data_IF_356091732186
#
_entry.id   IF_356091732186
#
_cell.length_a   1.000
_cell.length_b   1.000
_cell.length_c   1.000
_cell.angle_alpha   90.00
_cell.angle_beta   90.00
_cell.angle_gamma   90.00
#
_symmetry.space_group_name_H-M   'P 1'
#
loop_
_entity.id
_entity.type
_entity.pdbx_description
1 polymer ?
#
# COMPACT_ATOMS: atom_id res chain seq x y z
N UNK A 1 5.94 21.69 -22.92
CA UNK A 1 4.42 22.58 -21.82
C UNK A 1 3.91 21.18 -21.07
N UNK A 2 4.17 21.00 -19.85
CA UNK A 2 3.70 20.07 -18.79
C UNK A 2 1.92 20.50 -19.13
N UNK A 3 0.94 19.44 -19.46
CA UNK A 3 -0.29 19.83 -19.13
C UNK A 3 -1.16 19.76 -17.51
N UNK A 4 -2.03 20.44 -17.46
CA UNK A 4 -2.51 20.51 -16.12
C UNK A 4 -2.78 19.52 -15.33
N UNK A 5 -3.49 18.25 -16.27
CA UNK A 5 -3.86 17.38 -15.78
C UNK A 5 -2.40 16.42 -15.93
N UNK A 6 -1.87 16.32 -16.20
CA UNK A 6 -0.56 15.34 -16.49
C UNK A 6 -0.18 16.01 -14.74
N UNK A 7 0.39 16.86 -14.02
CA UNK A 7 0.53 17.49 -13.10
C UNK A 7 -0.36 16.41 -12.00
N UNK A 8 -1.98 16.61 -11.87
CA UNK A 8 -2.49 16.18 -11.16
C UNK A 8 -2.52 14.35 -10.53
N UNK A 9 -2.22 13.80 -12.17
CA UNK A 9 -1.54 12.37 -12.75
C UNK A 9 -0.32 12.08 -11.65
N UNK A 10 0.95 13.14 -11.62
CA UNK A 10 1.67 12.79 -11.23
C UNK A 10 1.47 13.00 -9.56
N UNK A 11 0.50 14.08 -9.11
CA UNK A 11 0.75 14.13 -7.60
C UNK A 11 -0.53 12.79 -7.24
N UNK A 12 -1.11 12.97 -7.65
CA UNK A 12 -2.02 11.14 -7.44
C UNK A 12 -0.82 10.21 -6.88
N UNK A 13 -0.26 9.75 -8.10
CA UNK A 13 1.01 8.59 -8.00
C UNK A 13 2.12 8.83 -6.98
N UNK A 14 2.24 9.96 -6.89
CA UNK A 14 2.80 10.36 -5.69
C UNK A 14 2.53 9.99 -4.27
N UNK A 15 0.83 10.28 -3.96
CA UNK A 15 0.83 10.55 -2.91
C UNK A 15 -0.14 8.86 -2.43
N UNK A 16 -0.08 7.91 -3.54
CA UNK A 16 -0.27 6.84 -3.36
C UNK A 16 1.14 5.87 -3.34
N UNK A 17 2.52 6.32 -4.16
CA UNK A 17 3.19 5.72 -3.59
C UNK A 17 3.85 5.76 -2.14
N UNK A 18 3.71 7.15 -1.98
CA UNK A 18 3.86 8.02 -0.41
C UNK A 18 3.07 6.72 0.62
N UNK A 19 1.74 6.67 0.14
CA UNK A 19 0.59 5.80 1.11
C UNK A 19 1.06 4.41 1.05
N UNK A 20 1.15 3.21 -0.05
CA UNK A 20 1.98 2.07 0.16
C UNK A 20 3.70 1.90 0.77
N UNK A 21 4.48 3.18 0.49
CA UNK A 21 5.38 3.13 0.85
C UNK A 21 5.36 2.70 2.43
N UNK A 22 4.22 3.87 3.49
CA UNK A 22 3.91 3.71 4.70
C UNK A 22 3.30 2.71 5.32
N UNK A 23 2.44 2.25 4.71
CA UNK A 23 1.90 0.49 4.68
C UNK A 23 2.90 -0.50 4.61
N UNK A 24 3.71 -0.11 4.07
CA UNK A 24 5.01 -1.62 4.15
C UNK A 24 5.60 -1.30 5.07
N UNK A 25 6.25 -0.21 5.53
CA UNK A 25 7.19 -0.27 6.64
C UNK A 25 6.44 -0.52 7.67
N UNK A 26 5.06 0.17 8.01
CA UNK A 26 4.19 -0.76 9.08
C UNK A 26 4.39 -2.19 8.88
N UNK A 27 3.74 -2.58 7.87
CA UNK A 27 3.72 -4.43 8.07
C UNK A 27 5.11 -4.42 8.64
N UNK A 28 6.54 -4.35 7.78
CA UNK A 28 7.88 -4.41 8.16
C UNK A 28 8.06 -4.26 9.48
N UNK A 29 7.90 -3.51 10.37
CA UNK A 29 7.94 -2.95 11.90
C UNK A 29 7.37 -3.71 12.36
N UNK A 30 6.24 -5.00 11.98
CA UNK A 30 5.76 -6.12 12.65
C UNK A 30 4.04 -5.39 13.50
N UNK A 31 3.45 -4.58 13.09
CA UNK A 31 2.70 -3.92 13.37
C UNK A 31 1.82 -5.38 12.88
N UNK A 32 0.92 -5.33 14.38
CA UNK A 32 -0.66 -6.77 14.65
C UNK A 32 -1.44 -6.23 13.47
N UNK A 33 -1.71 -7.71 12.73
CA UNK A 33 -2.79 -7.41 11.66
C UNK A 33 -4.09 -8.26 12.48
N UNK A 34 -5.14 -7.40 12.41
CA UNK A 34 -7.08 -7.86 12.33
C UNK A 34 -7.90 -8.05 11.87
N UNK A 35 -8.54 -9.15 11.39
CA UNK A 35 -9.18 -9.69 10.52
C UNK A 35 -10.49 -9.01 11.47
N UNK A 36 -11.20 -8.39 10.78
CA UNK A 36 -12.88 -7.74 11.93
C UNK A 36 -13.54 -7.86 10.12
N UNK A 37 -14.58 -8.50 11.20
CA UNK A 37 -16.08 -8.58 10.26
C UNK A 37 -17.10 -7.41 10.74
N UNK A 38 -17.81 -7.07 9.91
CA UNK A 38 -19.04 -6.12 10.68
C UNK A 38 -18.43 -4.75 10.29
N UNK A 39 -19.39 -3.62 10.29
CA UNK A 39 -19.47 -2.38 10.38
C UNK A 39 -18.66 -1.68 12.01
N UNK A 40 -17.85 -1.11 12.27
CA UNK A 40 -17.25 0.18 12.92
C UNK A 40 -17.63 -0.42 14.32
N UNK A 41 -18.68 0.05 15.31
CA UNK A 41 -19.03 -0.38 16.80
C UNK A 41 -20.00 -2.18 16.77
N UNK A 42 -19.77 -2.34 15.71
CA UNK A 42 -20.43 -3.97 16.00
C UNK A 42 -19.48 -5.27 15.01
N UNK A 43 -18.17 -4.91 14.91
CA UNK A 43 -16.93 -5.41 14.36
C UNK A 43 -16.66 -6.67 15.14
N UNK A 44 -16.84 -7.66 14.82
CA UNK A 44 -15.88 -8.88 15.48
C UNK A 44 -14.76 -9.52 14.91
N UNK A 45 -13.63 -9.67 16.02
CA UNK A 45 -12.80 -9.81 15.74
C UNK A 45 -12.25 -11.24 15.23
N UNK A 46 -11.94 -11.86 13.61
CA UNK A 46 -11.62 -13.42 13.41
C UNK A 46 -10.28 -13.20 13.90
N UNK A 47 -10.02 -14.49 15.26
CA UNK A 47 -8.98 -15.20 15.46
C UNK A 47 -8.76 -16.08 14.62
N UNK A 48 -7.21 -16.12 14.40
CA UNK A 48 -6.31 -16.79 13.38
C UNK A 48 -5.02 -17.30 13.49
N UNK A 49 -4.38 -18.46 13.37
CA UNK A 49 -3.56 -18.97 14.00
C UNK A 49 -2.24 -18.27 13.05
N UNK A 50 -1.26 -18.03 14.17
CA UNK A 50 0.17 -17.22 13.93
C UNK A 50 0.32 -17.45 12.42
N UNK A 51 1.02 -18.47 12.12
CA UNK A 51 1.20 -18.68 10.26
C UNK A 51 0.29 -18.19 9.38
N UNK A 52 -1.37 -18.47 9.80
CA UNK A 52 -1.68 -17.53 8.84
C UNK A 52 -1.93 -15.99 8.87
N UNK A 53 -1.50 -15.20 9.86
CA UNK A 53 -1.48 -13.84 9.82
C UNK A 53 0.20 -13.92 9.03
N UNK A 54 1.06 -14.72 9.52
CA UNK A 54 2.13 -14.46 8.50
C UNK A 54 1.91 -14.64 7.04
N UNK A 55 1.81 -15.47 6.21
CA UNK A 55 0.81 -15.53 5.18
C UNK A 55 0.82 -14.46 4.75
N UNK A 56 -0.40 -13.94 5.45
CA UNK A 56 -1.60 -12.79 4.74
C UNK A 56 -0.33 -11.42 4.73
N UNK A 57 0.55 -11.31 5.98
CA UNK A 57 1.88 -10.00 6.03
C UNK A 57 2.53 -10.37 4.40
N UNK A 58 2.99 -11.94 3.95
CA UNK A 58 3.88 -12.16 3.36
C UNK A 58 3.08 -11.51 2.18
N UNK A 59 2.01 -11.91 1.73
CA UNK A 59 1.31 -11.65 0.55
C UNK A 59 1.35 -9.79 0.37
N UNK A 60 0.72 -9.53 1.42
CA UNK A 60 0.38 -7.94 1.51
C UNK A 60 1.99 -6.97 1.21
N UNK A 61 2.99 -7.88 1.77
CA UNK A 61 4.23 -7.17 1.50
C UNK A 61 4.42 -7.00 0.01
N UNK A 62 4.34 -8.36 -0.75
CA UNK A 62 4.60 -8.47 -1.79
C UNK A 62 3.78 -7.54 -3.12
N UNK A 63 2.23 -7.25 -2.49
CA UNK A 63 1.68 -6.74 -3.24
C UNK A 63 2.10 -5.38 -3.31
N UNK A 64 2.26 -4.60 -2.01
CA UNK A 64 2.81 -3.10 -2.17
C UNK A 64 4.14 -3.01 -2.60
N UNK A 65 4.99 -3.83 -2.40
CA UNK A 65 6.33 -3.72 -3.48
C UNK A 65 5.90 -4.10 -4.54
N UNK A 66 5.27 -4.85 -5.79
CA UNK A 66 4.53 -4.57 -6.75
C UNK A 66 3.69 -3.03 -7.14
N UNK A 67 2.93 -2.72 -6.58
CA UNK A 67 2.18 -1.41 -6.44
C UNK A 67 3.36 0.00 -6.64
N UNK A 68 4.40 -0.08 -5.59
CA UNK A 68 5.29 0.91 -5.73
C UNK A 68 5.99 0.90 -6.56
N UNK A 69 6.62 -0.48 -6.93
CA UNK A 69 7.67 -0.47 -8.78
C UNK A 69 6.66 -0.17 -9.78
N UNK A 70 5.48 -0.80 -9.49
CA UNK A 70 4.66 0.13 -11.22
C UNK A 70 4.51 1.64 -11.12
N UNK A 71 4.21 2.11 -9.90
CA UNK A 71 3.89 3.56 -9.87
C UNK A 71 5.15 4.09 -9.71
N UNK A 72 6.10 3.77 -9.46
CA UNK A 72 8.04 4.26 -9.38
C UNK A 72 7.97 4.13 -11.08
N UNK A 73 7.64 3.04 -11.61
CA UNK A 73 7.59 3.18 -13.38
C UNK A 73 6.99 4.39 -14.27
N UNK A 74 5.64 4.14 -13.72
CA UNK A 74 5.01 5.44 -14.21
C UNK A 74 5.36 6.66 -13.96
N UNK A 75 6.38 7.23 -13.06
CA UNK A 75 6.29 8.43 -12.37
C UNK A 75 7.89 8.61 -13.50
N UNK A 76 8.92 7.74 -13.62
CA UNK A 76 10.19 7.65 -14.35
C UNK A 76 9.36 7.64 -15.72
N UNK A 77 8.62 7.61 -16.52
CA UNK A 77 7.76 7.87 -17.97
C UNK A 77 7.44 8.65 -17.94
N UNK A 78 6.85 9.55 -17.08
CA UNK A 78 6.42 11.23 -16.88
C UNK A 78 7.77 11.97 -16.55
N UNK A 79 9.01 11.59 -16.33
CA UNK A 79 10.19 12.23 -16.14
C UNK A 79 10.34 12.85 -14.91
N UNK A 80 9.47 12.11 -13.72
CA UNK A 80 9.69 12.69 -12.41
C UNK A 80 10.56 11.54 -11.86
N UNK A 81 11.55 11.97 -11.28
CA UNK A 81 12.77 11.60 -10.19
C UNK A 81 12.30 11.39 -8.94
N UNK A 82 12.73 9.90 -8.39
CA UNK A 82 12.10 9.33 -6.87
C UNK A 82 12.90 9.53 -6.26
#
# INVERSE_FOLDING_TARGET
MVKLSDLDRINRLRTQRAQDVAMRDRLQSGEPLKIMIGDDKAASLIVVAPGYTDGIRKDLLGSFAGRISEVEDQLMAAGVEL
#
